data_IF_333518205420
#
_entry.id   IF_333518205420
#
_cell.length_a   1.000
_cell.length_b   1.000
_cell.length_c   1.000
_cell.angle_alpha   90.00
_cell.angle_beta   90.00
_cell.angle_gamma   90.00
#
_symmetry.space_group_name_H-M   'P 1'
#
loop_
_entity.id
_entity.type
_entity.pdbx_description
1 polymer ?
#
# COMPACT_ATOMS: atom_id res chain seq x y z
N UNK A 1 -9.22 7.29 -7.57
CA UNK A 1 -7.99 7.70 -6.62
C UNK A 1 -7.92 8.96 -7.48
N UNK A 2 -7.41 9.99 -6.86
CA UNK A 2 -6.33 11.02 -7.87
C UNK A 2 -4.94 10.32 -6.95
N UNK A 3 -4.09 9.64 -7.98
CA UNK A 3 -3.00 9.04 -7.42
C UNK A 3 -1.82 10.27 -7.60
N UNK A 4 -1.99 11.20 -7.30
CA UNK A 4 -0.68 12.45 -6.99
C UNK A 4 -1.26 13.18 -5.61
N UNK A 5 -2.63 13.23 -5.21
CA UNK A 5 -2.89 13.14 -3.95
C UNK A 5 -2.06 12.57 -2.43
N UNK A 6 -1.21 11.61 -3.17
CA UNK A 6 -0.44 11.06 -1.89
C UNK A 6 1.14 11.84 -2.33
N UNK A 7 1.62 12.56 -3.20
CA UNK A 7 2.70 13.15 -3.38
C UNK A 7 2.82 14.17 -2.54
N UNK A 8 1.25 14.57 -1.73
CA UNK A 8 1.42 15.52 -1.12
C UNK A 8 1.45 15.17 0.72
N UNK A 9 1.56 14.65 0.84
CA UNK A 9 1.39 13.47 2.52
C UNK A 9 2.60 13.43 2.98
N UNK A 10 2.67 14.27 3.90
CA UNK A 10 4.02 14.10 4.87
C UNK A 10 4.55 12.37 4.66
N UNK A 11 5.99 12.36 4.62
CA UNK A 11 6.60 10.97 4.31
C UNK A 11 6.56 10.31 5.83
N UNK A 12 6.55 10.98 6.86
CA UNK A 12 6.75 9.88 7.92
C UNK A 12 5.38 9.55 8.46
N UNK A 13 4.31 10.15 8.01
CA UNK A 13 2.85 10.02 7.77
C UNK A 13 2.30 8.71 7.18
N UNK A 14 2.87 8.28 5.56
CA UNK A 14 2.93 7.29 4.86
C UNK A 14 3.77 6.46 5.44
N UNK A 15 4.96 6.44 5.76
CA UNK A 15 5.51 5.53 6.84
C UNK A 15 4.92 5.26 7.29
N UNK A 16 4.21 5.15 8.78
CA UNK A 16 3.47 4.83 9.44
C UNK A 16 2.16 4.53 9.27
N UNK A 17 1.15 4.65 7.83
CA UNK A 17 0.86 4.01 7.18
C UNK A 17 0.48 2.57 6.94
N UNK A 18 2.28 2.33 6.18
CA UNK A 18 2.42 1.12 5.56
C UNK A 18 2.88 0.11 6.40
N UNK A 19 3.37 0.72 7.87
CA UNK A 19 3.23 -0.09 8.54
C UNK A 19 2.07 -1.08 9.69
N UNK A 20 1.04 0.35 9.84
CA UNK A 20 -0.03 -0.42 9.86
C UNK A 20 -0.81 -1.28 8.55
N UNK A 21 -0.73 -0.96 7.78
CA UNK A 21 -1.20 -1.98 6.74
C UNK A 21 -0.34 -3.73 6.75
N UNK A 22 1.06 -3.41 6.50
CA UNK A 22 1.32 -4.25 7.05
C UNK A 22 1.39 -5.46 7.43
N UNK A 23 0.81 -4.98 9.47
CA UNK A 23 0.19 -5.56 10.30
C UNK A 23 -1.09 -5.57 9.70
N UNK A 24 -1.93 -5.62 9.08
CA UNK A 24 -3.36 -5.72 8.61
C UNK A 24 -3.02 -7.07 7.62
N UNK A 25 -2.45 -6.63 6.84
CA UNK A 25 -2.02 -7.68 5.48
C UNK A 25 -1.37 -9.28 6.51
N UNK A 26 -0.44 -9.02 7.49
CA UNK A 26 -0.41 -10.26 8.33
C UNK A 26 -1.31 -11.05 8.73
N UNK A 27 -2.33 -10.19 9.35
CA UNK A 27 -3.94 -10.44 9.85
C UNK A 27 -4.17 -11.32 9.10
N UNK A 28 -4.76 -10.76 7.72
CA UNK A 28 -5.30 -10.93 6.45
C UNK A 28 -5.09 -12.53 6.08
N UNK A 29 -3.69 -12.39 6.23
CA UNK A 29 -2.58 -13.97 5.52
C UNK A 29 -3.02 -15.18 6.69
N UNK A 30 -2.61 -14.56 8.23
CA UNK A 30 -3.37 -15.46 9.26
C UNK A 30 -4.53 -15.90 9.28
N UNK A 31 -5.59 -15.07 8.75
CA UNK A 31 -6.82 -15.77 9.05
C UNK A 31 -7.18 -16.42 8.04
N UNK A 32 -6.35 -16.32 6.80
CA UNK A 32 -7.13 -17.24 5.51
C UNK A 32 -5.48 -17.82 5.29
N UNK A 33 -4.78 -18.21 5.55
CA UNK A 33 -3.83 -19.26 5.10
C UNK A 33 -3.75 -19.57 3.61
N UNK A 34 -4.98 -19.94 2.75
CA UNK A 34 -4.78 -20.83 1.34
C UNK A 34 -4.47 -19.19 0.87
N UNK A 35 -4.03 -19.15 -0.47
CA UNK A 35 -3.62 -18.06 -1.28
C UNK A 35 -4.86 -17.64 -2.06
N UNK A 36 -4.97 -18.78 -2.79
CA UNK A 36 -6.48 -18.70 -3.79
C UNK A 36 -7.66 -18.25 -3.15
N UNK A 37 -7.76 -18.65 -1.77
CA UNK A 37 -9.09 -17.81 -1.09
C UNK A 37 -9.11 -16.37 -1.02
N UNK A 38 -7.61 -16.48 -0.37
CA UNK A 38 -7.45 -14.99 -0.27
C UNK A 38 -7.80 -13.60 -1.13
N UNK A 39 -7.17 -14.71 -2.33
CA UNK A 39 -7.64 -13.32 -3.52
C UNK A 39 -9.05 -13.46 -3.78
N UNK A 40 -9.72 -14.00 -3.64
CA UNK A 40 -11.13 -14.03 -4.22
C UNK A 40 -12.06 -13.08 -2.90
N UNK A 41 -11.35 -12.80 -1.68
CA UNK A 41 -11.73 -11.75 -0.60
C UNK A 41 -11.82 -10.43 -1.35
N UNK A 42 -12.92 -9.96 -1.73
CA UNK A 42 -12.47 -8.30 -2.00
C UNK A 42 -11.96 -7.53 -1.13
N UNK A 43 -11.96 -7.41 0.16
CA UNK A 43 -11.11 -6.78 1.09
C UNK A 43 -9.39 -6.89 0.70
N UNK A 44 -9.15 -7.92 0.45
CA UNK A 44 -7.60 -8.85 0.52
C UNK A 44 -7.04 -8.15 -0.58
N UNK A 45 -8.27 -8.15 -2.10
CA UNK A 45 -7.77 -7.77 -3.33
C UNK A 45 -7.88 -6.27 -3.21
N UNK A 46 -8.65 -5.54 -2.56
CA UNK A 46 -8.30 -3.67 -2.60
C UNK A 46 -7.63 -3.74 -1.60
N UNK A 47 -6.73 -4.18 -0.64
CA UNK A 47 -6.35 -3.93 -0.17
C UNK A 47 -4.79 -3.83 -1.06
N UNK A 48 -4.21 -4.98 -1.67
CA UNK A 48 -3.42 -5.10 -2.69
C UNK A 48 -3.52 -3.84 -3.40
N UNK A 49 -4.35 -3.40 -4.21
CA UNK A 49 -4.14 -2.39 -4.78
C UNK A 49 -3.83 -1.04 -4.41
N UNK A 50 -4.78 -1.38 -2.90
CA UNK A 50 -3.56 0.34 -1.98
C UNK A 50 -2.85 0.43 -1.56
N UNK A 51 -2.50 -0.99 -1.68
CA UNK A 51 -0.46 -1.26 -1.84
C UNK A 51 -0.03 -0.26 -2.73
N UNK A 52 -0.02 -1.13 -3.82
CA UNK A 52 0.52 -1.22 -5.02
C UNK A 52 -0.21 0.67 -5.69
N UNK A 53 -0.82 1.68 -5.27
CA UNK A 53 -0.99 2.88 -5.36
C UNK A 53 -0.29 3.73 -4.39
N UNK A 54 0.11 3.27 -2.65
CA UNK A 54 0.99 3.55 -1.98
C UNK A 54 2.48 3.83 -2.44
N UNK A 55 3.03 2.75 -3.10
CA UNK A 55 4.44 2.17 -3.22
C UNK A 55 4.45 3.07 -5.03
N UNK A 56 3.27 3.30 -5.82
CA UNK A 56 4.22 4.08 -6.96
C UNK A 56 4.06 5.29 -7.05
N UNK A 57 3.17 6.48 -5.52
CA UNK A 57 3.68 7.38 -5.06
C UNK A 57 4.88 7.76 -4.50
N UNK A 58 5.22 6.50 -3.83
CA UNK A 58 6.96 6.34 -3.11
C UNK A 58 7.68 6.74 -4.31
N UNK A 59 7.76 5.84 -5.09
CA UNK A 59 8.75 5.71 -5.92
C UNK A 59 8.53 7.00 -6.98
N UNK A 60 7.31 7.64 -7.65
CA UNK A 60 7.78 9.10 -8.04
C UNK A 60 8.46 9.84 -7.41
N UNK A 61 8.11 10.17 -5.60
CA UNK A 61 8.77 10.62 -5.11
C UNK A 61 10.13 10.81 -5.27
N UNK A 62 10.66 9.40 -5.17
CA UNK A 62 12.07 8.84 -5.37
C UNK A 62 12.81 9.67 -6.85
N UNK A 63 12.23 9.04 -7.59
CA UNK A 63 12.82 9.27 -8.97
C UNK A 63 12.23 11.02 -9.22
N UNK A 64 11.63 12.19 -8.67
CA UNK A 64 11.86 13.40 -8.65
C UNK A 64 12.80 14.24 -7.53
N UNK A 65 13.02 12.89 -6.69
CA UNK A 65 14.60 13.92 -6.24
C UNK A 65 15.97 13.33 -6.80
N UNK A 66 15.78 12.62 -7.79
CA UNK A 66 17.40 12.38 -8.64
C UNK A 66 17.24 13.17 -9.98
N UNK A 67 16.26 13.37 -10.34
CA UNK A 67 16.31 14.77 -11.55
C UNK A 67 16.81 16.13 -11.40
N UNK A 68 16.77 16.50 -9.87
CA UNK A 68 17.28 17.24 -9.06
C UNK A 68 18.66 17.72 -8.40
#
# INVERSE_FOLDING_TARGET
>A
MNMTLLDEVNIKKLAKLIDAMCEVMNDMIRAEPEEKKRYQDEAFFTFIVLCNIIFHSLKRRINKQQEG
#
